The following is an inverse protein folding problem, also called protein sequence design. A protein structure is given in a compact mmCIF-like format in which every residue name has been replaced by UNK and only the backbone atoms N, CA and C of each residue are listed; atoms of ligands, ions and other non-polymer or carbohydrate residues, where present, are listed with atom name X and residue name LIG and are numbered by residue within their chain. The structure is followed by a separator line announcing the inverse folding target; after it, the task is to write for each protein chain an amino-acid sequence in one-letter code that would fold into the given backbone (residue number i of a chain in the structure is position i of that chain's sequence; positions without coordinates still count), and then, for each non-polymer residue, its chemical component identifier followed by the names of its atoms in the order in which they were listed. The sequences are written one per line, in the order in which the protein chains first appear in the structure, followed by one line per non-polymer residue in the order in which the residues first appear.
data_IF_803594719853
#
_entry.id   IF_803594719853
#
_cell.length_a   1.000
_cell.length_b   1.000
_cell.length_c   1.000
_cell.angle_alpha   90.00
_cell.angle_beta   90.00
_cell.angle_gamma   90.00
#
_symmetry.space_group_name_H-M   'P 1'
#
loop_
_entity.id
_entity.type
_entity.pdbx_description
1 polymer ?
#
# COMPACT_ATOMS: atom_id res chain seq x y z
N UNK A 1 0.68 -8.10 -8.92
CA UNK A 1 0.48 -7.00 -8.29
C UNK A 1 0.64 -8.18 -7.04
N UNK A 2 1.36 -8.12 -5.74
CA UNK A 2 1.20 -9.16 -4.72
C UNK A 2 0.29 -8.53 -3.62
N UNK A 3 0.07 -9.48 -2.65
CA UNK A 3 -0.27 -9.14 -1.37
C UNK A 3 0.49 -7.77 -0.24
N UNK A 4 1.65 -8.22 -0.22
CA UNK A 4 2.51 -7.13 0.04
C UNK A 4 2.75 -5.79 -0.10
N UNK A 5 2.14 -5.29 -1.51
CA UNK A 5 2.07 -4.49 -1.82
C UNK A 5 1.01 -3.69 -1.56
N UNK A 6 -0.29 -4.20 -1.96
CA UNK A 6 -1.40 -3.90 -0.84
C UNK A 6 -1.33 -3.35 0.52
N UNK A 7 -0.95 -4.26 1.38
CA UNK A 7 -0.43 -4.16 2.66
C UNK A 7 0.66 -2.82 2.98
N UNK A 8 1.52 -2.71 2.42
CA UNK A 8 2.43 -1.81 2.55
C UNK A 8 1.77 -0.53 1.90
N UNK A 9 1.10 -0.15 1.43
CA UNK A 9 0.31 0.78 0.80
C UNK A 9 -0.85 1.43 2.39
N UNK A 10 -1.86 0.21 2.85
CA UNK A 10 -2.36 0.50 3.28
C UNK A 10 -1.61 0.97 5.28
N UNK A 11 -0.40 0.00 5.18
CA UNK A 11 0.06 0.26 6.42
C UNK A 11 0.55 1.86 6.35
N UNK A 12 1.17 1.95 5.31
CA UNK A 12 1.64 3.78 4.76
C UNK A 12 0.54 4.53 5.24
N UNK A 13 -0.66 4.24 4.94
CA UNK A 13 -1.86 5.24 4.50
C UNK A 13 -2.37 5.51 6.12
N UNK A 14 -2.50 4.22 6.93
CA UNK A 14 -2.68 4.53 8.02
C UNK A 14 -1.89 4.84 9.45
N UNK A 15 -0.60 4.67 8.47
CA UNK A 15 0.55 5.58 9.43
C UNK A 15 0.47 7.01 9.48
N UNK A 16 0.02 7.60 8.63
CA UNK A 16 -0.05 8.88 8.07
C UNK A 16 -1.19 9.83 8.58
N UNK A 17 -2.09 8.87 8.42
CA UNK A 17 -3.58 9.47 8.44
C UNK A 17 -3.81 10.30 10.43
N UNK A 18 -3.74 11.43 10.43
CA UNK A 18 -4.23 12.34 11.26
C UNK A 18 -2.46 12.84 11.99
N UNK A 19 -1.32 11.92 11.75
CA UNK A 19 -0.02 11.83 12.11
C UNK A 19 0.89 13.27 11.37
N UNK A 20 0.02 13.82 10.48
CA UNK A 20 0.97 15.26 9.87
C UNK A 20 0.32 16.24 9.79
N UNK A 21 0.62 17.26 8.98
CA UNK A 21 -0.15 18.99 9.27
C UNK A 21 -1.36 18.89 8.15
N UNK A 22 -1.14 17.52 7.29
CA UNK A 22 -2.50 17.77 6.41
C UNK A 22 -3.60 16.82 6.76
N UNK A 23 -3.21 16.64 8.13
CA UNK A 23 -4.62 16.11 9.18
C UNK A 23 -5.21 14.41 8.73
N UNK A 24 -6.21 14.34 8.53
CA UNK A 24 -7.23 13.27 7.75
C UNK A 24 -7.25 13.24 6.08
N UNK A 25 -6.86 14.21 5.09
CA UNK A 25 -6.31 14.28 4.20
C UNK A 25 -5.52 13.56 3.52
N UNK A 26 -5.65 12.10 3.41
CA UNK A 26 -4.25 11.06 2.76
C UNK A 26 -5.48 10.00 1.74
N UNK A 27 -4.71 10.07 0.85
CA UNK A 27 -5.51 9.70 -0.07
C UNK A 27 -4.94 8.21 -1.03
N UNK A 28 -5.80 7.09 -1.21
CA UNK A 28 -5.16 5.90 -1.29
C UNK A 28 -5.11 5.69 -3.10
N UNK A 29 -4.14 5.56 -3.51
CA UNK A 29 -3.86 5.21 -5.06
C UNK A 29 -4.44 6.03 -6.31
N UNK A 30 -4.72 7.79 -5.24
CA UNK A 30 -5.13 8.30 -6.36
C UNK A 30 -3.89 9.35 -6.96
N UNK A 31 -3.25 8.01 -8.36
CA UNK A 31 -2.17 8.50 -9.25
C UNK A 31 -2.86 9.51 -9.65
N UNK A 32 -2.05 10.72 -9.95
CA UNK A 32 -2.47 11.68 -10.88
C UNK A 32 -3.63 12.59 -9.73
N UNK A 33 -3.18 13.27 -8.94
CA UNK A 33 -3.87 13.84 -7.64
C UNK A 33 -3.18 15.25 -7.50
N UNK A 34 -2.49 14.88 -8.14
CA UNK A 34 -1.72 16.12 -9.26
C UNK A 34 -1.86 15.59 -10.83
N UNK A 35 -2.51 16.37 -11.50
CA UNK A 35 -2.37 16.34 -13.08
C UNK A 35 -1.53 17.23 -13.70
N UNK A 36 -0.75 17.49 -14.69
CA UNK A 36 0.19 18.75 -15.20
C UNK A 36 -0.28 18.45 -16.95
N UNK A 37 -0.89 19.72 -16.81
CA UNK A 37 -1.53 20.29 -18.11
C UNK A 37 -0.53 19.90 -19.05
N UNK A 38 -1.05 19.73 -20.44
CA UNK A 38 -0.06 20.23 -21.93
C UNK A 38 0.43 21.45 -21.71
N UNK A 39 0.60 22.38 -20.73
CA UNK A 39 0.82 24.10 -20.75
C UNK A 39 1.52 23.95 -19.69
N UNK A 40 2.19 22.71 -19.18
CA UNK A 40 2.56 22.60 -17.50
C UNK A 40 1.92 23.19 -16.30
N UNK A 41 1.20 23.67 -16.50
CA UNK A 41 -0.02 23.96 -15.12
C UNK A 41 -0.33 22.63 -14.42
N UNK A 42 0.18 23.13 -13.15
CA UNK A 42 -0.50 22.13 -11.96
C UNK A 42 -2.09 22.13 -11.09
N UNK A 43 -2.69 21.00 -11.42
CA UNK A 43 -3.93 20.60 -10.96
C UNK A 43 -4.23 19.95 -10.45
N UNK A 44 -5.35 20.30 -9.35
CA UNK A 44 -5.31 19.05 -8.39
C UNK A 44 -7.01 19.48 -7.78
N UNK A 45 -8.15 18.67 -7.87
CA UNK A 45 -9.32 18.83 -7.27
C UNK A 45 -9.36 18.47 -6.03
N UNK A 46 -8.55 18.91 -4.79
CA UNK A 46 -8.40 18.43 -4.14
C UNK A 46 -8.71 20.00 -3.04
N UNK A 47 -9.25 19.79 -2.27
CA UNK A 47 -9.84 21.38 -1.52
C UNK A 47 -9.60 21.77 -0.13
N UNK A 48 -7.93 21.07 0.18
CA UNK A 48 -6.92 20.94 1.29
C UNK A 48 -6.16 20.78 0.60
N UNK A 49 -4.87 20.40 1.21
CA UNK A 49 -3.44 20.19 1.49
C UNK A 49 -4.01 18.53 1.51
N UNK A 50 -3.25 17.66 0.72
CA UNK A 50 -3.08 16.21 0.94
C UNK A 50 -1.72 15.79 0.76
N UNK A 51 -2.03 14.90 1.21
CA UNK A 51 -0.75 13.54 0.95
C UNK A 51 -1.39 11.98 0.74
N UNK A 52 -0.99 12.18 -1.16
CA UNK A 52 -1.34 10.88 -1.69
C UNK A 52 -0.47 9.69 -1.70
N UNK A 53 -0.82 8.42 -1.71
CA UNK A 53 0.00 7.39 -1.31
C UNK A 53 -0.01 6.40 -2.56
N UNK A 54 1.12 5.87 -2.90
CA UNK A 54 0.20 4.89 -4.22
C UNK A 54 2.20 4.12 -4.15
N UNK A 55 1.85 3.00 -4.79
CA UNK A 55 2.78 1.69 -5.33
C UNK A 55 3.44 2.37 -7.00
N UNK A 56 4.10 2.25 -7.54
CA UNK A 56 4.41 2.38 -8.96
C UNK A 56 5.22 1.43 -9.20
N UNK A 57 6.70 1.50 -9.82
CA UNK A 57 7.43 0.40 -10.31
C UNK A 57 7.41 -0.63 -9.20
N UNK A 58 7.45 -1.75 -9.69
CA UNK A 58 7.99 -3.13 -9.10
C UNK A 58 8.91 -4.11 -9.75
N UNK A 59 10.06 -4.37 -9.16
CA UNK A 59 10.89 -5.78 -10.58
C UNK A 59 11.29 -6.42 -9.21
N UNK A 60 10.66 -7.26 -9.67
CA UNK A 60 11.45 -9.16 -9.14
C UNK A 60 12.16 -9.62 -9.73
N UNK A 61 13.68 -9.69 -9.58
CA UNK A 61 14.89 -10.52 -10.29
C UNK A 61 14.56 -11.69 -10.04
N UNK A 62 15.82 -12.71 -10.36
CA UNK A 62 16.06 -14.24 -10.15
C UNK A 62 15.18 -15.26 -9.72
N UNK A 63 14.16 -14.72 -10.84
CA UNK A 63 13.04 -15.68 -11.05
C UNK A 63 13.52 -16.92 -11.36
N UNK A 64 14.22 -17.70 -10.40
CA UNK A 64 14.14 -19.18 -11.67
C UNK A 64 13.14 -20.18 -10.46
N UNK A 65 12.51 -21.28 -11.43
CA UNK A 65 11.79 -22.08 -10.86
C UNK A 65 10.36 -21.95 -11.85
N UNK A 66 9.26 -22.39 -11.02
CA UNK A 66 7.73 -22.12 -11.35
C UNK A 66 7.55 -20.76 -12.02
N UNK A 67 6.36 -20.46 -12.37
CA UNK A 67 5.36 -19.06 -13.02
C UNK A 67 5.26 -18.68 -11.63
N UNK A 68 6.41 -18.23 -10.76
CA UNK A 68 6.21 -16.61 -9.28
C UNK A 68 5.62 -15.61 -10.19
N UNK A 69 4.46 -15.24 -10.69
CA UNK A 69 4.25 -13.95 -11.26
C UNK A 69 3.68 -12.99 -10.15
N UNK A 70 3.37 -13.70 -8.70
CA UNK A 70 3.35 -13.24 -7.77
C UNK A 70 4.42 -12.66 -6.82
N UNK A 71 5.54 -12.67 -7.20
CA UNK A 71 6.93 -13.09 -5.99
C UNK A 71 6.81 -11.26 -5.51
N UNK A 72 7.58 -11.45 -4.60
CA UNK A 72 7.54 -9.69 -3.89
C UNK A 72 9.49 -9.46 -4.85
N UNK A 73 9.33 -8.37 -5.03
CA UNK A 73 10.62 -7.39 -5.15
C UNK A 73 10.73 -5.95 -4.99
N UNK A 74 11.85 -6.13 -5.34
CA UNK A 74 11.98 -4.27 -4.94
C UNK A 74 10.67 -3.44 -5.67
N UNK A 75 9.77 -2.11 -4.75
CA UNK A 75 8.63 -1.97 -4.89
C UNK A 75 9.19 -0.43 -4.33
N UNK A 76 8.48 0.18 -5.22
CA UNK A 76 8.52 1.88 -4.99
C UNK A 76 7.10 2.42 -4.61
N UNK A 77 7.09 2.60 -3.30
CA UNK A 77 6.18 3.24 -2.63
C UNK A 77 6.15 4.92 -2.94
N UNK A 78 5.34 5.68 -3.16
CA UNK A 78 5.29 6.77 -3.42
C UNK A 78 4.63 7.82 -2.12
N UNK A 79 4.84 8.65 -1.85
CA UNK A 79 4.20 9.40 -1.16
C UNK A 79 4.03 11.13 -1.84
N UNK A 80 3.50 11.71 -2.21
CA UNK A 80 2.85 13.17 -2.85
C UNK A 80 1.93 13.86 -1.76
N UNK A 81 3.09 14.47 -1.74
CA UNK A 81 2.12 16.00 -0.96
C UNK A 81 1.95 17.07 -2.19
N UNK A 82 0.66 17.75 -1.59
CA UNK A 82 0.44 18.71 -2.46
C UNK A 82 -0.18 20.09 -1.95
N UNK A 83 0.05 20.91 -2.09
CA UNK A 83 -1.04 22.57 -1.74
C UNK A 83 -0.84 23.47 -2.43
N UNK A 84 -2.17 24.14 -2.79
CA UNK A 84 -2.65 25.26 -3.84
C UNK A 84 -3.03 26.44 -2.70
N UNK A 85 -3.00 27.44 -3.58
CA UNK A 85 -3.03 28.76 -2.70
C UNK A 85 -5.26 28.44 -2.84
N UNK A 86 -5.53 27.73 -3.39
CA UNK A 86 -7.10 27.40 -2.97
C UNK A 86 -7.42 27.12 -1.98
N UNK A 87 -5.88 26.30 -1.02
CA UNK A 87 -6.44 25.78 -0.03
C UNK A 87 -6.34 26.42 1.29
N UNK A 88 -5.92 27.16 1.56
CA UNK A 88 -5.80 28.44 2.57
C UNK A 88 -6.85 28.47 3.23
N UNK A 89 -6.87 28.47 4.72
CA UNK A 89 -8.12 29.20 5.63
C UNK A 89 -7.78 30.79 5.52
N UNK A 90 -8.97 31.33 5.36
CA UNK A 90 -8.84 33.09 6.02
C UNK A 90 -9.51 33.03 7.26
N UNK A 91 -8.63 33.91 8.30
CA UNK A 91 -9.56 34.09 9.26
C UNK A 91 -10.37 35.37 8.98
N UNK A 92 -11.64 34.76 9.67
CA UNK A 92 -12.75 35.86 9.37
C UNK A 92 -12.38 37.23 10.33
N UNK A 93 -11.80 37.20 11.72
CA UNK A 93 -11.77 38.30 12.78
C UNK A 93 -10.43 39.25 12.47
N UNK A 94 -9.13 38.66 11.70
CA UNK A 94 -8.12 38.80 11.33
C UNK A 94 -7.95 39.05 9.68
N UNK A 95 -8.41 38.69 9.01
CA UNK A 95 -8.26 38.65 7.84
C UNK A 95 -7.13 38.46 6.89
N UNK A 96 -6.57 37.28 7.65
CA UNK A 96 -4.83 36.75 7.66
C UNK A 96 -5.33 35.91 7.21
N UNK A 97 -4.53 34.81 5.71
CA UNK A 97 -4.79 33.78 4.84
C UNK A 97 -3.41 32.86 5.66
N UNK A 98 -3.91 31.59 5.81
CA UNK A 98 -2.83 30.87 6.52
C UNK A 98 -3.33 29.43 5.95
N UNK A 99 -2.02 28.89 5.42
CA UNK A 99 -2.05 27.06 4.96
C UNK A 99 -2.59 26.40 6.70
N UNK A 100 -2.18 26.62 7.50
CA UNK A 100 -2.36 26.02 8.53
C UNK A 100 -1.93 26.85 9.65
N UNK A 101 -2.87 26.99 10.68
CA UNK A 101 -2.73 28.09 11.70
C UNK A 101 -1.25 28.03 12.06
N UNK A 102 -0.48 29.80 11.80
CA UNK A 102 1.31 30.31 11.79
C UNK A 102 1.51 30.13 11.25
N UNK A 103 1.06 29.58 9.81
CA UNK A 103 2.32 29.83 8.52
C UNK A 103 1.37 30.27 7.59
N UNK A 104 2.11 31.43 6.70
CA UNK A 104 1.46 32.37 5.90
C UNK A 104 1.22 31.78 4.62
N UNK A 105 0.32 32.28 3.96
CA UNK A 105 -0.22 31.82 2.59
C UNK A 105 0.43 32.63 1.51
N UNK A 106 1.97 32.42 1.75
CA UNK A 106 3.41 32.66 0.58
C UNK A 106 3.80 31.51 0.17
N UNK A 107 4.38 31.74 -1.18
CA UNK A 107 5.13 30.88 -2.06
C UNK A 107 6.11 30.18 -1.02
N UNK A 108 7.04 30.90 -0.17
CA UNK A 108 8.10 30.29 0.41
C UNK A 108 7.78 29.55 1.56
N UNK A 109 6.28 30.19 1.91
CA UNK A 109 5.61 29.17 2.77
C UNK A 109 4.69 27.99 2.72
N UNK A 110 4.72 27.62 1.01
CA UNK A 110 4.37 26.27 0.66
C UNK A 110 5.31 25.84 0.85
N UNK A 111 6.69 25.55 0.26
CA UNK A 111 7.96 25.30 0.48
C UNK A 111 8.03 24.41 1.85
N UNK A 112 8.27 25.50 2.72
CA UNK A 112 8.20 25.09 3.97
C UNK A 112 7.24 24.10 4.64
N UNK A 113 5.75 24.68 4.17
CA UNK A 113 5.23 23.50 4.46
C UNK A 113 5.20 22.11 3.97
N UNK A 114 5.50 22.06 2.86
CA UNK A 114 5.38 20.60 2.37
C UNK A 114 7.11 20.21 2.72
N UNK A 115 8.20 20.98 3.32
CA UNK A 115 9.23 20.15 3.89
C UNK A 115 8.93 19.58 5.12
N UNK A 116 7.87 20.79 5.73
CA UNK A 116 7.40 19.90 7.11
C UNK A 116 6.68 18.39 7.09
N UNK A 117 5.51 18.31 5.87
CA UNK A 117 4.41 17.29 5.88
C UNK A 117 5.47 16.18 5.47
N UNK A 118 6.54 16.11 4.51
CA UNK A 118 7.59 15.14 4.45
C UNK A 118 8.20 14.74 5.56
N UNK A 119 9.17 15.63 6.38
CA UNK A 119 9.60 15.79 7.95
C UNK A 119 8.85 15.08 8.66
N UNK A 120 7.21 15.13 8.77
CA UNK A 120 6.54 14.63 9.77
C UNK A 120 6.01 12.92 9.11
N UNK A 121 5.98 12.97 7.74
CA UNK A 121 5.23 11.92 7.04
C UNK A 121 7.20 10.45 7.57
N UNK A 122 8.20 10.91 7.26
CA UNK A 122 9.38 9.73 8.08
C UNK A 122 8.72 10.09 9.09
N UNK A 123 8.81 10.90 9.98
CA UNK A 123 8.51 10.44 11.44
C UNK A 123 7.21 9.68 12.28
N UNK A 124 6.36 9.84 11.40
CA UNK A 124 5.08 8.77 11.28
C UNK A 124 6.09 7.52 10.94
N UNK A 125 6.05 7.38 9.83
CA UNK A 125 6.63 5.93 9.34
C UNK A 125 7.93 5.31 10.48
N UNK A 126 8.03 5.75 11.43
CA UNK A 126 9.52 5.66 12.10
C UNK A 126 8.77 5.49 14.07
N UNK A 127 7.97 5.76 13.96
CA UNK A 127 6.91 5.92 15.09
C UNK A 127 6.82 4.55 15.74
N UNK A 128 7.75 4.17 16.95
CA UNK A 128 7.71 2.76 17.43
C UNK A 128 6.19 2.79 18.09
N UNK A 129 5.35 3.63 18.32
CA UNK A 129 4.11 3.96 19.20
C UNK A 129 2.90 3.62 18.13
N UNK A 130 3.15 3.68 16.99
CA UNK A 130 2.00 3.89 15.94
C UNK A 130 1.95 2.18 15.42
N UNK A 131 0.80 1.75 15.38
CA UNK A 131 0.49 0.26 15.31
C UNK A 131 0.37 0.14 13.73
N UNK A 132 0.18 0.69 12.86
CA UNK A 132 0.65 0.80 11.05
C UNK A 132 2.06 1.25 10.79
N UNK A 133 2.82 1.61 11.73
CA UNK A 133 4.36 2.21 11.39
C UNK A 133 5.29 1.03 11.66
N UNK A 134 4.55 0.45 13.20
CA UNK A 134 5.17 -1.29 13.16
C UNK A 134 5.22 -2.52 12.14
N UNK A 135 3.51 -2.37 11.57
CA UNK A 135 2.98 -3.43 10.67
C UNK A 135 3.86 -2.65 9.37
N UNK A 136 4.14 -1.60 8.89
CA UNK A 136 4.66 -0.55 7.73
C UNK A 136 6.62 -1.16 8.05
N UNK A 137 7.12 -1.15 9.22
CA UNK A 137 8.59 -0.96 9.36
C UNK A 137 9.11 -2.80 9.28
N UNK A 138 8.00 -3.67 9.63
CA UNK A 138 7.80 -5.02 9.60
C UNK A 138 7.81 -5.78 8.25
N UNK A 139 6.56 -4.99 7.66
CA UNK A 139 6.86 -5.27 5.97
C UNK A 139 7.95 -4.88 5.11
N UNK A 140 8.48 -4.22 5.24
CA UNK A 140 9.98 -3.52 4.73
C UNK A 140 10.73 -4.38 5.80
N UNK A 141 11.70 -5.39 4.63
CA UNK A 141 12.95 -5.92 5.30
C UNK A 141 14.42 -4.90 4.89
N UNK A 142 14.48 -4.28 3.79
CA UNK A 142 15.55 -3.10 3.23
C UNK A 142 14.69 -2.04 2.69
N UNK A 143 15.19 -0.97 3.52
CA UNK A 143 15.06 0.64 2.00
C UNK A 143 16.29 0.47 1.58
N UNK A 144 16.08 0.10 0.26
CA UNK A 144 17.21 0.45 -0.80
C UNK A 144 18.32 2.03 -1.27
N UNK A 145 16.28 2.82 -1.45
CA UNK A 145 16.73 3.74 -2.26
C UNK A 145 15.53 4.70 -1.63
N UNK A 146 15.82 5.95 -1.39
CA UNK A 146 14.80 7.23 -1.09
C UNK A 146 15.37 8.55 -2.04
N UNK A 147 14.15 8.76 -2.99
CA UNK A 147 14.32 9.90 -4.10
C UNK A 147 12.77 10.94 -3.20
N UNK A 148 13.52 12.00 -3.45
CA UNK A 148 13.15 13.19 -3.72
C UNK A 148 12.52 14.17 -4.70
N UNK A 149 11.58 14.64 -5.35
CA UNK A 149 10.87 15.60 -6.07
C UNK A 149 10.31 16.68 -5.85
N UNK A 150 10.93 17.66 -6.72
CA UNK A 150 9.75 19.30 -6.39
C UNK A 150 9.53 19.53 -7.82
N UNK A 151 8.04 19.69 -7.69
CA UNK A 151 7.64 20.29 -8.48
C UNK A 151 6.37 21.61 -8.46
N UNK A 152 6.48 23.01 -9.05
CA UNK A 152 5.89 23.58 -8.38
C UNK A 152 5.42 24.49 -10.38
N UNK A 153 4.21 25.07 -9.93
CA UNK A 153 3.83 25.81 -11.02
C UNK A 153 3.50 27.39 -10.83
N UNK A 154 4.31 28.40 -11.05
CA UNK A 154 3.61 29.68 -10.53
C UNK A 154 3.48 30.76 -11.60
N UNK A 155 3.38 29.84 -13.15
CA UNK A 155 3.09 30.99 -13.85
C UNK A 155 1.90 30.79 -14.97
N UNK A 156 2.02 29.93 -15.11
CA UNK A 156 0.65 29.44 -15.94
C UNK A 156 -0.68 28.51 -15.61
N UNK A 157 -1.01 28.89 -14.38
CA UNK A 157 -1.93 27.99 -13.62
C UNK A 157 -2.73 28.28 -11.64
N UNK A 158 -2.69 27.21 -11.79
CA UNK A 158 -3.58 27.60 -10.06
C UNK A 158 -2.11 27.89 -8.89
N UNK A 159 -2.07 28.74 -8.86
CA UNK A 159 -0.35 28.97 -7.54
C UNK A 159 0.24 28.06 -7.08
N UNK A 160 0.64 26.47 -7.15
CA UNK A 160 0.49 25.27 -6.74
C UNK A 160 1.82 24.45 -6.09
N UNK A 161 2.15 23.93 -5.16
CA UNK A 161 3.61 23.30 -4.79
C UNK A 161 3.60 21.62 -4.53
N UNK A 162 4.13 21.04 -4.83
CA UNK A 162 3.93 19.58 -5.09
C UNK A 162 5.26 18.90 -4.38
N UNK A 163 5.73 18.51 -3.28
CA UNK A 163 6.81 16.89 -2.83
C UNK A 163 5.95 15.45 -3.58
N UNK A 164 7.58 15.15 -4.32
CA UNK A 164 7.26 13.92 -4.35
C UNK A 164 8.37 13.00 -3.75
N UNK A 165 8.00 12.23 -2.96
CA UNK A 165 8.93 11.42 -2.43
C UNK A 165 8.78 9.45 -2.83
N UNK A 166 9.88 9.33 -3.37
CA UNK A 166 9.65 7.76 -3.78
C UNK A 166 10.74 7.12 -3.04
N UNK A 167 10.08 5.93 -2.26
CA UNK A 167 11.29 4.90 -0.95
C UNK A 167 10.75 3.62 -2.11
N UNK A 168 12.43 3.15 -2.52
CA UNK A 168 12.28 2.31 -3.47
C UNK A 168 12.70 0.73 -1.75
N UNK A 169 11.88 -0.01 -1.69
CA UNK A 169 11.87 -1.01 -0.47
C UNK A 169 11.77 -2.58 -0.93
N UNK A 170 12.67 -3.27 -0.55
CA UNK A 170 12.19 -4.64 -0.27
C UNK A 170 11.30 -5.40 0.55
N UNK A 171 10.14 -6.03 0.09
CA UNK A 171 9.16 -6.11 0.88
C UNK A 171 9.41 -8.01 1.46
N UNK A 172 8.91 -8.15 2.42
CA UNK A 172 8.53 -10.07 2.70
C UNK A 172 7.95 -10.43 2.09
N UNK A 173 7.74 -11.81 2.04
CA UNK A 173 7.11 -12.81 0.77
C UNK A 173 5.27 -12.45 0.90
N UNK A 174 4.77 -12.82 0.19
CA UNK A 174 3.36 -12.97 0.37
C UNK A 174 3.31 -14.06 1.52
N UNK A 175 2.09 -14.39 2.09
CA UNK A 175 1.34 -15.62 2.75
C UNK A 175 1.39 -16.14 1.89
N UNK A 176 1.34 -17.36 2.46
CA UNK A 176 1.37 -18.53 1.36
C UNK A 176 -0.17 -18.60 1.59
N UNK A 177 -1.31 -18.52 0.43
CA UNK A 177 -2.49 -19.18 0.21
C UNK A 177 -3.38 -20.01 1.17
N UNK A 178 -4.13 -20.17 1.72
CA UNK A 178 -4.67 -21.42 2.08
C UNK A 178 -4.67 -21.78 3.86
N UNK A 179 -3.10 -21.31 3.68
CA UNK A 179 -2.23 -21.71 4.86
C UNK A 179 -3.00 -20.53 6.22
N UNK A 180 -2.77 -21.52 7.34
CA UNK A 180 -3.05 -20.86 8.63
C UNK A 180 -1.71 -19.64 9.01
N UNK A 181 -2.61 -18.18 9.31
CA UNK A 181 -1.61 -17.06 9.36
C UNK A 181 -1.62 -17.60 10.74
N UNK A 182 0.15 -17.26 11.47
CA UNK A 182 0.81 -17.36 12.17
C UNK A 182 0.30 -16.19 13.29
N UNK A 183 0.09 -16.36 14.39
CA UNK A 183 -0.20 -15.44 15.35
C UNK A 183 0.70 -14.40 15.50
N UNK A 184 2.15 -14.48 15.27
CA UNK A 184 3.04 -13.66 15.43
C UNK A 184 3.79 -12.88 14.37
N UNK A 185 2.48 -13.32 12.62
CA UNK A 185 3.16 -12.84 11.90
C UNK A 185 2.86 -11.48 11.88
N UNK A 186 2.98 -10.38 10.73
CA UNK A 186 3.41 -9.28 10.33
C UNK A 186 1.56 -9.58 9.96
N UNK A 187 0.95 -10.60 8.74
CA UNK A 187 0.02 -10.66 8.39
C UNK A 187 -1.20 -10.27 9.11
N UNK A 188 -1.22 -11.35 10.24
CA UNK A 188 -2.32 -11.30 11.71
C UNK A 188 -1.86 -10.07 12.10
N UNK A 189 -0.74 -9.08 12.33
CA UNK A 189 -0.84 -7.93 12.80
C UNK A 189 -1.73 -7.03 12.00
N UNK A 190 -1.66 -6.91 10.86
CA UNK A 190 -1.88 -6.50 9.56
C UNK A 190 -3.74 -6.51 9.68
N UNK A 191 -4.03 -7.87 9.68
CA UNK A 191 -5.64 -8.29 9.73
C UNK A 191 -6.38 -7.66 10.89
N UNK A 192 -5.49 -7.76 12.49
CA UNK A 192 -5.90 -7.06 13.61
C UNK A 192 -6.54 -5.72 13.61
N UNK A 193 -5.22 -4.94 13.29
CA UNK A 193 -5.23 -3.38 12.69
C UNK A 193 -6.20 -3.29 11.99
N UNK A 194 -6.67 -3.56 10.77
CA UNK A 194 -7.64 -3.58 9.95
C UNK A 194 -8.99 -3.80 10.88
N UNK A 195 -9.21 -4.62 11.38
CA UNK A 195 -10.48 -5.29 12.13
C UNK A 195 -10.69 -3.88 13.21
N UNK A 196 -9.83 -4.00 13.46
CA UNK A 196 -9.95 -2.32 14.87
C UNK A 196 -10.87 -1.21 13.79
N UNK A 197 -9.73 -0.98 12.99
CA UNK A 197 -10.42 0.46 12.36
C UNK A 197 -11.85 -0.36 11.30
N UNK A 198 -11.89 -1.03 11.64
CA UNK A 198 -13.51 -1.68 10.38
C UNK A 198 -13.01 -1.17 8.89
N UNK A 199 -11.64 -1.79 8.75
CA UNK A 199 -11.23 -1.12 7.48
C UNK A 199 -11.81 -2.18 6.54
N UNK A 200 -12.58 -1.26 4.98
CA UNK A 200 -13.00 -1.62 4.01
C UNK A 200 -12.64 -2.77 2.96
N UNK A 201 -11.51 -3.04 2.87
CA UNK A 201 -11.05 -3.82 2.30
C UNK A 201 -10.17 -5.27 2.82
N UNK A 202 -10.57 -5.29 4.53
CA UNK A 202 -10.36 -6.43 5.25
C UNK A 202 -10.98 -7.66 4.45
N UNK A 203 -11.72 -7.90 4.41
CA UNK A 203 -12.55 -8.97 3.44
C UNK A 203 -11.89 -9.11 2.58
N UNK A 204 -11.78 -8.53 1.26
CA UNK A 204 -11.10 -8.22 0.18
C UNK A 204 -9.20 -9.32 0.46
N UNK A 205 -8.90 -8.71 1.42
CA UNK A 205 -7.64 -9.30 1.85
C UNK A 205 -7.81 -10.65 2.31
N UNK A 206 -8.48 -11.14 3.37
CA UNK A 206 -8.42 -12.37 4.06
C UNK A 206 -9.17 -13.37 2.85
N UNK A 207 -10.07 -13.07 1.73
CA UNK A 207 -10.15 -13.72 0.79
C UNK A 207 -8.74 -13.84 -0.33
N UNK A 208 -8.01 -13.24 -0.61
CA UNK A 208 -6.81 -13.15 -1.34
C UNK A 208 -5.96 -13.79 -0.31
N UNK A 209 -5.26 -13.81 0.57
CA UNK A 209 -4.89 -14.63 1.58
C UNK A 209 -5.23 -16.44 1.70
N UNK A 210 -6.49 -16.70 1.42
CA UNK A 210 -7.11 -17.87 1.61
C UNK A 210 -7.46 -17.64 3.21
N UNK A 211 -7.95 -16.90 3.98
CA UNK A 211 -8.24 -17.27 5.23
C UNK A 211 -9.29 -17.93 6.14
N UNK A 212 -10.27 -17.73 4.39
CA UNK A 212 -11.74 -18.30 4.98
C UNK A 212 -11.82 -20.03 4.48
N UNK A 213 -10.83 -20.20 3.39
CA UNK A 213 -11.01 -21.33 2.81
C UNK A 213 -11.35 -22.63 4.08
N UNK A 214 -12.07 -23.32 3.86
CA UNK A 214 -12.05 -24.52 4.49
C UNK A 214 -12.12 -25.84 3.35
N UNK A 215 -12.55 -25.76 2.75
CA UNK A 215 -11.92 -26.94 1.12
C UNK A 215 -10.74 -26.48 0.51
N UNK A 216 -10.12 -26.97 0.13
CA UNK A 216 -9.52 -27.31 -0.85
C UNK A 216 -9.92 -27.32 -1.94
N UNK A 217 -9.68 -26.18 -2.98
CA UNK A 217 -10.52 -26.19 -4.62
C UNK A 217 -9.40 -26.49 -5.23
N UNK A 218 -8.55 -27.94 -5.63
CA UNK A 218 -7.32 -28.77 -6.69
C UNK A 218 -7.57 -27.51 -7.45
N UNK A 219 -8.80 -27.11 -8.90
CA UNK A 219 -8.65 -26.50 -9.56
C UNK A 219 -8.35 -25.00 -9.72
N UNK A 220 -8.95 -24.00 -8.60
CA UNK A 220 -8.50 -22.70 -8.29
C UNK A 220 -6.69 -23.03 -7.90
N UNK A 221 -6.18 -23.85 -6.96
CA UNK A 221 -4.73 -23.77 -6.52
C UNK A 221 -4.03 -24.32 -8.29
N UNK A 222 -4.62 -25.51 -9.21
CA UNK A 222 -3.72 -25.42 -10.07
C UNK A 222 -3.94 -24.45 -10.77
N UNK A 223 -4.96 -23.54 -11.44
CA UNK A 223 -5.07 -22.28 -12.16
C UNK A 223 -4.17 -21.50 -11.06
N UNK A 224 -4.01 -21.18 -10.00
CA UNK A 224 -3.28 -20.31 -9.66
C UNK A 224 -1.59 -19.95 -9.74
N UNK A 225 -0.97 -21.81 -9.78
CA UNK A 225 0.13 -22.04 -10.02
C UNK A 225 0.62 -22.19 -11.44
N UNK A 226 -0.73 -21.84 -12.66
CA UNK A 226 -0.42 -21.98 -14.01
C UNK A 226 -0.22 -23.11 -14.41
N UNK A 227 -0.63 -24.06 -13.48
CA UNK A 227 -0.36 -25.94 -14.36
C UNK A 227 -1.64 -26.27 -15.22
N UNK A 228 -1.60 -26.42 -16.04
CA UNK A 228 -2.36 -27.07 -16.95
C UNK A 228 -2.63 -28.77 -16.13
N UNK A 229 -3.72 -29.02 -17.13
CA UNK A 229 -4.31 -30.36 -15.93
C UNK A 229 -3.33 -31.00 -16.43
N UNK A 230 -2.80 -31.50 -17.05
CA UNK A 230 -1.46 -32.47 -17.44
C UNK A 230 -0.50 -32.49 -16.76
N UNK A 231 0.07 -31.14 -16.77
CA UNK A 231 1.20 -30.83 -15.86
C UNK A 231 1.03 -31.23 -14.16
N UNK A 232 -0.53 -30.82 -14.18
CA UNK A 232 -0.87 -31.34 -12.51
C UNK A 232 -0.72 -32.80 -12.39
N UNK A 233 -1.39 -33.50 -13.15
CA UNK A 233 -1.35 -35.25 -13.12
C UNK A 233 0.21 -35.59 -13.25
N UNK A 234 1.03 -35.54 -13.91
CA UNK A 234 2.27 -35.69 -13.87
C UNK A 234 3.21 -35.54 -12.43
N UNK A 235 2.87 -34.02 -11.94
CA UNK A 235 3.25 -33.77 -10.68
C UNK A 235 2.52 -34.18 -9.35
N UNK A 236 1.18 -35.17 -9.89
CA UNK A 236 0.85 -36.24 -8.74
C UNK A 236 -0.30 -34.89 -8.02
N UNK A 237 -0.13 -33.79 -8.54
CA UNK A 237 -1.35 -32.34 -7.91
C UNK A 237 -2.76 -32.58 -7.87
N UNK A 238 -3.22 -34.07 -8.63
CA UNK A 238 -4.77 -33.95 -8.94
C UNK A 238 -4.81 -35.33 -8.90
N UNK A 239 -6.09 -35.88 -8.49
CA UNK A 239 -6.27 -37.64 -8.17
C UNK A 239 -6.09 -38.34 -9.89
N UNK A 240 -5.70 -39.50 -9.57
CA UNK A 240 -5.87 -39.63 -11.13
C UNK A 240 -7.65 -39.82 -12.24
N UNK A 241 -7.39 -40.54 -12.75
CA UNK A 241 -8.51 -40.07 -14.11
C UNK A 241 -9.34 -41.10 -13.55
N UNK A 242 -9.02 -42.18 -12.59
CA UNK A 242 -10.15 -42.99 -12.37
C UNK A 242 -10.76 -43.20 -10.94
N UNK A 243 -10.20 -41.85 -10.01
CA UNK A 243 -9.92 -41.88 -9.11
C UNK A 243 -10.31 -40.30 -8.29
N UNK A 244 -11.17 -39.36 -9.13
CA UNK A 244 -11.59 -38.37 -8.93
C UNK A 244 -13.20 -38.27 -8.02
N UNK A 245 -12.27 -38.33 -6.91
CA UNK A 245 -12.97 -38.37 -5.95
C UNK A 245 -13.24 -36.43 -5.25
N UNK A 246 -14.72 -36.64 -4.76
CA UNK A 246 -15.06 -35.27 -4.52
C UNK A 246 -13.53 -34.64 -3.47
N UNK A 247 -13.53 -33.25 -3.44
CA UNK A 247 -12.52 -32.61 -3.43
C UNK A 247 -11.70 -32.95 -1.79
N UNK A 248 -10.90 -33.25 -1.04
CA UNK A 248 -10.29 -33.63 0.05
C UNK A 248 -10.81 -32.37 1.14
N UNK A 249 -11.43 -32.89 2.34
CA UNK A 249 -11.53 -31.86 3.37
C UNK A 249 -10.54 -31.80 4.30
N UNK A 250 -9.44 -30.93 3.99
CA UNK A 250 -8.43 -30.88 4.78
C UNK A 250 -8.24 -30.26 6.06
N UNK A 251 -9.66 -30.41 6.62
CA UNK A 251 -9.62 -29.86 8.07
C UNK A 251 -9.50 -31.62 8.83
N UNK A 252 -10.09 -32.95 7.79
CA UNK A 252 -9.73 -33.84 8.91
C UNK A 252 -9.03 -35.19 7.77
N UNK A 253 -7.81 -35.51 7.88
CA UNK A 253 -6.95 -36.32 7.78
C UNK A 253 -7.15 -37.18 8.93
N UNK A 254 -8.01 -38.34 8.62
CA UNK A 254 -8.05 -39.64 9.00
C UNK A 254 -6.40 -40.44 9.14
N UNK A 255 -5.81 -40.56 9.92
CA UNK A 255 -4.49 -41.44 9.37
C UNK A 255 -5.09 -42.57 10.23
N UNK A 256 -4.83 -43.79 9.19
CA UNK A 256 -4.74 -45.19 9.50
C UNK A 256 -4.00 -45.54 9.61
N UNK A 257 -3.96 -46.27 10.78
CA UNK A 257 -2.24 -46.68 11.42
C UNK A 257 -2.57 -48.23 10.73
N UNK A 258 -1.01 -48.06 10.06
CA UNK A 258 -0.70 -49.18 9.02
C UNK A 258 -0.13 -50.41 10.66
#
# INVERSE_FOLDING_TARGET
MSIGRIALRIATIGALNGATSVGANVLDSEIGSIDVGADGSLRTDQEKPFISVYTDGSKAEDLSGARRLWQNGLTELLIEAGVAASMVETDQETGESTIIPGIPATDSAFELFLDVVDRQSIAALMDPENPWAEIWRTLVRDVVKVERRRTADAETGTRMAAHQQSITCDLLPDPVFGEPVAATSVWQKLLNQMEVVQHPYLQKLQELMGVTVIQRNSIEQRRRFGFTLDEARALCGVPPLAAEATEPDITRIDFEKI
#
